data_IF_251047791803
#
_entry.id   IF_251047791803
#
_cell.length_a   1.000
_cell.length_b   1.000
_cell.length_c   1.000
_cell.angle_alpha   90.00
_cell.angle_beta   90.00
_cell.angle_gamma   90.00
#
_symmetry.space_group_name_H-M   'P 1'
#
loop_
_entity.id
_entity.type
_entity.pdbx_description
1 polymer ?
#
# COMPACT_ATOMS: atom_id res chain seq x y z
N UNK A 1 40.73 -12.79 10.76
CA UNK A 1 40.49 -12.28 9.50
C UNK A 1 40.36 -12.92 8.21
N UNK A 2 39.47 -12.74 7.01
CA UNK A 2 39.45 -13.51 5.95
C UNK A 2 40.06 -13.05 4.29
N UNK A 3 40.92 -13.98 4.01
CA UNK A 3 41.34 -13.85 2.79
C UNK A 3 40.41 -13.68 1.03
N UNK A 4 39.60 -15.20 1.36
CA UNK A 4 38.64 -15.94 0.85
C UNK A 4 37.76 -16.34 1.39
N UNK A 5 36.59 -16.47 0.63
CA UNK A 5 34.96 -16.83 1.27
C UNK A 5 35.09 -18.10 1.47
N UNK A 6 34.65 -18.05 3.43
CA UNK A 6 34.17 -19.41 3.85
C UNK A 6 32.88 -20.21 2.94
N UNK A 7 33.40 -20.92 2.58
CA UNK A 7 32.78 -22.45 1.96
C UNK A 7 32.00 -23.03 3.18
N UNK A 8 30.36 -23.30 2.56
CA UNK A 8 29.77 -24.09 3.32
C UNK A 8 29.15 -25.77 3.26
N UNK A 9 29.88 -26.47 3.17
CA UNK A 9 29.33 -27.54 2.59
C UNK A 9 28.04 -28.44 3.21
N UNK A 10 27.27 -29.30 2.58
CA UNK A 10 26.13 -30.14 3.10
C UNK A 10 26.62 -30.73 3.83
N UNK A 11 24.95 -30.23 5.32
CA UNK A 11 25.17 -30.91 6.55
C UNK A 11 26.47 -29.86 7.30
N UNK A 12 26.91 -29.13 7.27
CA UNK A 12 28.02 -28.28 8.35
C UNK A 12 27.32 -27.07 8.54
N UNK A 13 27.86 -27.22 9.81
CA UNK A 13 27.66 -25.57 10.69
C UNK A 13 28.72 -24.89 10.83
N UNK A 14 28.59 -23.83 10.87
CA UNK A 14 29.55 -22.99 11.22
C UNK A 14 28.60 -21.67 12.55
N UNK A 15 29.43 -21.86 13.54
CA UNK A 15 28.74 -21.42 14.74
C UNK A 15 30.07 -20.41 15.54
N UNK A 16 29.75 -19.16 15.59
CA UNK A 16 30.58 -18.34 16.34
C UNK A 16 30.19 -18.36 17.74
N UNK A 17 30.66 -17.43 18.68
CA UNK A 17 30.45 -17.13 20.35
C UNK A 17 29.14 -15.90 20.60
N UNK A 18 28.98 -15.71 19.05
CA UNK A 18 27.61 -14.58 19.62
C UNK A 18 28.13 -13.21 18.42
N UNK A 19 27.35 -12.69 18.48
CA UNK A 19 26.91 -11.15 17.60
C UNK A 19 28.17 -10.02 18.24
N UNK A 20 29.23 -9.41 17.57
CA UNK A 20 30.12 -9.43 18.51
C UNK A 20 31.57 -9.60 19.49
N UNK A 21 31.40 -10.65 19.55
CA UNK A 21 32.18 -11.65 20.04
C UNK A 21 32.78 -12.34 19.37
N UNK A 22 32.23 -13.38 17.68
CA UNK A 22 33.47 -13.60 16.92
C UNK A 22 32.73 -12.91 15.55
N UNK A 23 33.86 -12.39 15.30
CA UNK A 23 33.88 -11.12 14.34
C UNK A 23 35.02 -12.25 12.91
N UNK A 24 34.17 -12.01 11.72
CA UNK A 24 35.00 -12.53 10.52
C UNK A 24 35.12 -11.25 10.07
N UNK A 25 36.38 -10.61 9.40
CA UNK A 25 36.70 -9.50 8.74
C UNK A 25 37.30 -9.81 7.74
N UNK A 26 36.46 -9.35 6.58
CA UNK A 26 37.60 -9.71 5.19
C UNK A 26 38.48 -8.62 4.80
N UNK A 27 39.73 -8.62 4.58
CA UNK A 27 40.63 -8.32 4.26
C UNK A 27 40.38 -6.90 2.92
N UNK A 28 41.22 -5.75 2.80
CA UNK A 28 41.13 -4.70 2.08
C UNK A 28 41.72 -5.64 0.38
N UNK A 29 41.89 -6.66 0.64
CA UNK A 29 43.04 -7.10 -0.61
C UNK A 29 41.69 -8.26 -1.54
N UNK A 30 40.61 -7.53 -2.00
CA UNK A 30 39.30 -8.11 -3.02
C UNK A 30 39.85 -7.89 -4.54
N UNK A 31 40.77 -8.66 -4.87
CA UNK A 31 41.15 -8.52 -6.12
C UNK A 31 41.14 -9.63 -7.06
N UNK A 32 40.46 -10.67 -6.26
CA UNK A 32 39.49 -11.60 -7.58
C UNK A 32 38.18 -10.85 -8.47
N UNK A 33 38.48 -11.29 -9.65
CA UNK A 33 37.26 -11.12 -10.32
C UNK A 33 36.57 -12.49 -10.24
N UNK A 34 36.70 -13.11 -9.76
CA UNK A 34 35.57 -14.34 -9.16
C UNK A 34 33.98 -13.98 -8.46
N UNK A 35 33.31 -13.57 -9.20
CA UNK A 35 32.38 -13.37 -8.50
C UNK A 35 31.85 -13.92 -6.91
N UNK A 36 32.37 -15.03 -7.16
CA UNK A 36 32.06 -16.15 -5.57
C UNK A 36 33.27 -15.94 -5.09
N UNK A 37 34.22 -15.47 -4.80
CA UNK A 37 35.28 -15.05 -3.54
C UNK A 37 34.74 -14.13 -3.22
N UNK A 38 33.42 -13.13 -3.93
CA UNK A 38 33.47 -11.70 -3.20
C UNK A 38 32.57 -12.10 -2.18
N UNK A 39 31.73 -13.08 -1.40
CA UNK A 39 31.33 -13.24 -0.43
C UNK A 39 32.46 -13.74 0.90
N UNK A 40 31.71 -13.15 1.90
CA UNK A 40 32.40 -13.61 3.38
C UNK A 40 31.88 -14.84 3.72
N UNK A 41 30.67 -15.18 4.18
CA UNK A 41 30.35 -16.77 4.20
C UNK A 41 29.49 -17.05 2.94
N UNK A 42 29.60 -18.34 2.02
CA UNK A 42 28.93 -18.69 1.37
C UNK A 42 28.85 -20.02 1.42
N UNK A 43 27.41 -20.57 1.14
CA UNK A 43 27.40 -22.20 0.37
C UNK A 43 27.89 -22.77 -0.74
N UNK A 44 28.64 -24.03 -0.36
CA UNK A 44 28.64 -24.92 -1.73
C UNK A 44 27.29 -24.80 -2.45
N UNK A 45 27.33 -24.97 -3.49
CA UNK A 45 26.47 -25.00 -4.90
C UNK A 45 25.62 -25.84 -4.55
N UNK A 46 24.64 -25.95 -4.39
CA UNK A 46 23.20 -27.05 -4.08
C UNK A 46 23.44 -27.36 -2.67
N UNK A 47 24.19 -27.07 -2.11
CA UNK A 47 24.18 -27.63 -0.40
C UNK A 47 23.24 -27.55 0.35
N UNK A 48 22.79 -28.72 0.91
CA UNK A 48 21.77 -28.89 1.76
C UNK A 48 22.53 -28.96 3.19
N UNK A 49 20.89 -28.64 4.13
CA UNK A 49 21.06 -28.73 5.88
C UNK A 49 22.58 -27.90 6.31
N UNK A 50 22.60 -26.69 6.02
CA UNK A 50 23.68 -25.16 6.05
C UNK A 50 23.36 -25.26 7.29
N UNK A 51 24.20 -24.98 8.37
CA UNK A 51 23.58 -23.31 9.72
C UNK A 51 24.74 -22.88 9.60
N UNK A 52 24.53 -21.31 9.52
CA UNK A 52 24.97 -20.09 9.78
C UNK A 52 24.69 -19.31 11.10
N UNK A 53 25.46 -19.44 12.22
CA UNK A 53 25.14 -18.90 13.48
C UNK A 53 26.23 -17.81 14.42
N UNK A 54 25.84 -16.98 15.38
CA UNK A 54 26.68 -16.44 16.20
C UNK A 54 27.86 -15.92 15.77
N UNK A 55 27.44 -14.84 14.78
CA UNK A 55 28.73 -14.19 14.68
C UNK A 55 28.66 -12.48 13.96
N UNK A 56 29.69 -12.29 13.34
CA UNK A 56 29.44 -10.60 13.16
C UNK A 56 30.23 -11.05 11.59
N UNK A 57 29.93 -10.12 10.83
CA UNK A 57 30.70 -10.19 9.27
C UNK A 57 30.79 -8.48 9.10
N UNK A 58 31.83 -8.24 8.62
CA UNK A 58 32.41 -7.04 8.45
C UNK A 58 33.19 -7.05 7.02
N UNK A 59 32.96 -6.12 6.04
CA UNK A 59 32.76 -6.22 4.77
C UNK A 59 33.52 -4.64 4.40
N UNK A 60 34.90 -4.53 4.00
CA UNK A 60 35.78 -3.32 3.32
C UNK A 60 34.85 -2.23 2.86
N UNK A 61 33.91 -2.69 1.90
CA UNK A 61 32.98 -2.19 0.64
C UNK A 61 34.25 -0.93 0.12
N UNK A 62 34.69 -1.51 -0.76
CA UNK A 62 35.92 -0.73 -1.71
C UNK A 62 35.46 -1.07 -2.88
N UNK A 63 34.82 -0.19 -3.98
CA UNK A 63 34.35 -0.56 -5.16
C UNK A 63 33.44 -1.19 -6.03
N UNK A 64 33.72 -2.56 -5.23
CA UNK A 64 32.81 -4.03 -5.42
C UNK A 64 31.78 -4.74 -4.78
N UNK A 65 30.87 -4.96 -4.89
CA UNK A 65 29.53 -5.51 -3.89
C UNK A 65 29.86 -6.64 -3.47
N UNK A 66 30.88 -6.28 -2.10
CA UNK A 66 31.25 -7.74 -1.72
C UNK A 66 29.99 -8.08 -0.58
N UNK A 67 29.79 -9.18 -0.96
CA UNK A 67 28.33 -9.95 -0.02
C UNK A 67 28.86 -10.48 1.41
N UNK A 68 28.06 -10.45 2.51
CA UNK A 68 28.15 -10.92 3.72
C UNK A 68 27.79 -12.54 3.86
N UNK A 69 26.92 -12.89 3.83
CA UNK A 69 25.78 -14.07 3.35
C UNK A 69 25.38 -14.36 2.01
N UNK A 70 25.79 -15.48 1.53
CA UNK A 70 25.16 -15.78 0.06
C UNK A 70 24.90 -17.16 0.26
N UNK A 71 23.97 -17.88 0.15
CA UNK A 71 23.08 -18.75 0.40
C UNK A 71 22.42 -19.35 -1.43
N UNK A 72 23.63 -19.84 -2.13
CA UNK A 72 23.16 -20.35 -3.61
C UNK A 72 23.04 -21.07 -4.03
N UNK A 73 22.12 -21.59 -4.34
CA UNK A 73 21.60 -22.98 -4.61
C UNK A 73 21.17 -23.90 -3.53
N UNK A 74 20.95 -23.38 -2.26
CA UNK A 74 21.73 -23.85 -0.92
C UNK A 74 20.32 -24.30 -0.91
N UNK A 75 19.49 -25.24 0.35
CA UNK A 75 18.21 -25.88 0.31
C UNK A 75 18.45 -25.99 1.61
N UNK A 76 17.16 -25.86 2.62
CA UNK A 76 16.79 -26.15 3.88
C UNK A 76 17.91 -25.25 4.56
N UNK A 77 18.63 -24.68 4.57
CA UNK A 77 19.54 -23.96 5.48
C UNK A 77 18.83 -23.09 6.23
N UNK A 78 19.35 -22.55 7.36
CA UNK A 78 19.19 -21.51 8.60
C UNK A 78 20.15 -20.81 8.78
N UNK A 79 20.51 -19.60 8.84
CA UNK A 79 21.24 -18.16 9.14
C UNK A 79 20.38 -17.72 10.44
N UNK A 80 21.24 -17.53 11.34
CA UNK A 80 20.67 -16.90 12.82
C UNK A 80 21.49 -16.10 13.84
N UNK A 81 20.93 -15.17 13.97
CA UNK A 81 21.95 -14.57 15.11
C UNK A 81 23.18 -13.96 14.28
N UNK A 82 23.17 -13.49 12.85
CA UNK A 82 24.24 -12.59 12.22
C UNK A 82 24.29 -11.59 12.16
N UNK A 83 25.29 -10.64 12.47
CA UNK A 83 25.53 -9.55 12.03
C UNK A 83 26.49 -9.29 10.71
N UNK A 84 25.94 -8.39 9.71
CA UNK A 84 27.14 -7.95 8.79
C UNK A 84 26.81 -6.41 8.67
N UNK A 85 28.05 -5.60 8.58
CA UNK A 85 28.50 -4.54 8.17
C UNK A 85 29.30 -4.40 7.19
N UNK A 86 28.88 -2.78 6.27
CA UNK A 86 29.23 -2.71 5.57
C UNK A 86 29.72 -3.34 3.80
N UNK A 87 28.42 -4.17 3.30
CA UNK A 87 27.96 -5.20 2.93
C UNK A 87 27.74 -4.37 1.27
N UNK A 88 28.07 -5.13 -0.03
CA UNK A 88 27.01 -4.62 -1.60
C UNK A 88 25.86 -5.61 -1.13
N UNK A 89 26.13 -6.97 -0.91
CA UNK A 89 24.38 -7.47 -0.05
C UNK A 89 24.79 -7.95 0.95
N UNK A 90 24.26 -8.05 2.12
CA UNK A 90 24.11 -8.45 3.26
C UNK A 90 23.67 -10.07 3.52
N UNK A 91 22.57 -10.14 3.04
CA UNK A 91 22.18 -11.63 3.23
C UNK A 91 20.97 -11.55 2.07
N UNK A 92 21.74 -12.68 1.13
CA UNK A 92 21.25 -13.29 0.09
C UNK A 92 21.09 -14.73 -0.11
N UNK A 93 19.71 -14.76 -0.64
CA UNK A 93 19.34 -16.30 -1.28
C UNK A 93 18.78 -16.35 -2.74
N UNK A 94 19.90 -16.87 -3.26
CA UNK A 94 20.19 -16.25 -5.13
C UNK A 94 20.24 -17.96 -5.55
N UNK A 95 19.77 -18.21 -7.15
CA UNK A 95 19.86 -18.74 -7.74
C UNK A 95 18.94 -20.35 -7.42
N UNK A 96 17.94 -20.40 -7.35
CA UNK A 96 17.41 -21.75 -6.70
C UNK A 96 17.34 -21.96 -5.56
N UNK A 97 18.27 -21.48 -4.53
CA UNK A 97 17.70 -21.29 -3.44
C UNK A 97 16.55 -21.61 -2.36
N UNK A 98 16.08 -22.43 -1.24
CA UNK A 98 15.13 -22.64 -1.62
C UNK A 98 14.71 -23.96 0.42
N UNK A 99 13.72 -23.13 0.97
CA UNK A 99 13.28 -23.72 2.35
C UNK A 99 14.23 -23.48 3.48
N UNK A 100 14.85 -21.58 2.72
CA UNK A 100 16.04 -21.18 3.43
C UNK A 100 14.80 -20.63 4.99
N UNK A 101 16.06 -20.63 5.93
CA UNK A 101 15.43 -18.95 7.36
C UNK A 101 16.28 -18.15 7.46
N UNK A 102 16.64 -17.04 7.45
CA UNK A 102 17.32 -15.70 7.80
C UNK A 102 16.31 -15.50 9.35
N UNK A 103 16.92 -15.48 10.74
CA UNK A 103 16.52 -15.34 11.68
C UNK A 103 17.32 -14.66 12.81
N UNK A 104 16.57 -13.07 13.29
CA UNK A 104 17.45 -12.92 14.03
C UNK A 104 18.33 -11.92 13.69
N UNK A 105 19.21 -11.78 12.71
CA UNK A 105 19.94 -11.08 11.28
C UNK A 105 19.80 -9.51 11.71
N UNK A 106 21.31 -8.87 11.37
CA UNK A 106 21.16 -7.31 11.36
C UNK A 106 22.47 -7.41 10.23
N UNK A 107 21.89 -6.01 9.70
CA UNK A 107 22.46 -5.85 8.15
C UNK A 107 22.11 -3.68 8.77
N UNK A 108 23.88 -3.58 8.39
CA UNK A 108 23.91 -2.16 8.57
C UNK A 108 25.16 -1.71 7.68
N UNK A 109 24.73 -0.33 6.84
CA UNK A 109 25.55 -0.07 5.74
C UNK A 109 26.04 -0.86 4.41
N UNK A 110 24.71 -1.60 4.13
CA UNK A 110 24.63 -2.18 2.83
C UNK A 110 23.70 -1.68 1.95
N UNK A 111 24.18 -2.09 0.42
CA UNK A 111 23.23 -1.11 -0.32
C UNK A 111 22.11 -2.44 -0.27
N UNK A 112 21.82 -3.49 -0.17
CA UNK A 112 20.81 -4.47 -0.41
C UNK A 112 20.82 -5.07 0.83
N UNK A 113 19.99 -5.32 1.62
CA UNK A 113 19.83 -5.76 3.10
C UNK A 113 19.86 -7.12 3.08
N UNK A 114 18.75 -7.31 2.35
CA UNK A 114 18.00 -8.95 2.70
C UNK A 114 17.38 -9.01 1.41
N UNK A 115 18.02 -10.18 0.08
CA UNK A 115 17.57 -10.34 -0.86
C UNK A 115 17.38 -11.57 -1.01
N UNK A 116 16.48 -11.92 -1.94
CA UNK A 116 15.83 -12.99 -2.90
C UNK A 116 15.97 -12.70 -4.33
N UNK A 117 16.88 -14.02 -4.73
CA UNK A 117 16.99 -14.10 -6.55
C UNK A 117 16.66 -15.28 -7.09
N UNK A 118 15.88 -15.50 -7.75
CA UNK A 118 15.59 -16.58 -8.01
C UNK A 118 15.05 -17.85 -6.92
N UNK A 119 14.48 -17.39 -5.84
CA UNK A 119 14.43 -18.41 -4.25
C UNK A 119 13.12 -18.66 -4.15
N UNK A 120 12.67 -19.69 -3.76
CA UNK A 120 11.38 -20.00 -3.19
C UNK A 120 11.88 -20.48 -1.68
N UNK A 121 10.30 -20.18 -1.18
CA UNK A 121 10.28 -20.54 0.23
C UNK A 121 11.02 -20.67 1.25
N UNK A 122 11.48 -19.09 1.28
CA UNK A 122 12.50 -18.07 2.41
C UNK A 122 11.49 -17.11 2.99
N UNK A 123 11.86 -17.35 4.40
CA UNK A 123 11.54 -16.84 5.20
C UNK A 123 12.92 -15.64 6.22
N UNK A 124 12.83 -14.56 5.81
CA UNK A 124 13.41 -13.85 6.81
C UNK A 124 12.28 -13.13 8.12
N UNK A 125 12.93 -13.76 9.39
CA UNK A 125 12.31 -13.14 10.91
C UNK A 125 12.88 -12.13 11.68
N UNK A 126 12.45 -11.35 12.63
CA UNK A 126 12.74 -10.79 12.77
C UNK A 126 14.57 -10.22 12.42
N UNK A 127 14.40 -9.27 11.53
CA UNK A 127 15.59 -8.75 10.87
C UNK A 127 15.18 -7.28 11.40
N UNK A 128 16.41 -6.54 11.21
CA UNK A 128 17.05 -5.30 11.81
C UNK A 128 18.17 -4.43 10.72
N UNK A 129 17.65 -3.49 10.09
CA UNK A 129 18.53 -2.78 9.59
C UNK A 129 18.61 -1.69 9.56
N UNK A 130 19.90 -1.32 9.61
CA UNK A 130 20.01 0.96 9.36
C UNK A 130 21.21 1.18 8.33
N UNK A 131 21.04 2.25 8.16
CA UNK A 131 21.91 2.98 6.92
C UNK A 131 22.39 2.70 5.83
N UNK A 132 21.72 3.20 4.66
CA UNK A 132 21.56 2.79 3.42
C UNK A 132 23.00 4.06 3.16
N UNK A 133 24.27 3.32 2.38
CA UNK A 133 25.43 4.30 2.31
C UNK A 133 25.45 5.75 1.58
N UNK A 134 24.34 5.57 0.76
CA UNK A 134 24.43 6.21 -0.87
C UNK A 134 25.35 5.70 -1.57
N UNK A 135 26.33 5.49 -1.79
CA UNK A 135 26.83 4.82 -2.19
C UNK A 135 26.62 3.89 -3.51
N UNK A 136 25.23 3.63 -3.95
CA UNK A 136 24.64 2.30 -4.79
C UNK A 136 25.41 3.13 -6.26
N UNK A 137 26.12 2.90 -7.02
CA UNK A 137 25.90 3.24 -8.46
C UNK A 137 24.99 3.10 -9.60
N UNK A 138 24.09 2.46 -9.11
CA UNK A 138 22.74 2.11 -9.56
C UNK A 138 21.72 2.66 -8.93
N UNK A 139 21.62 3.60 -7.97
CA UNK A 139 21.17 4.90 -7.32
C UNK A 139 19.85 4.34 -6.62
N UNK A 140 19.80 3.02 -6.26
CA UNK A 140 18.70 2.20 -5.70
C UNK A 140 19.44 1.39 -4.89
N UNK A 141 18.43 2.03 -3.67
CA UNK A 141 18.94 1.18 -1.89
C UNK A 141 18.00 0.05 -1.44
N UNK A 142 18.34 -0.86 -1.48
CA UNK A 142 16.88 -2.11 -1.36
C UNK A 142 17.30 -2.71 0.21
N UNK A 143 15.86 -2.74 0.71
CA UNK A 143 16.04 -3.58 2.14
C UNK A 143 15.29 -4.54 1.57
N UNK A 144 13.79 -4.68 1.60
CA UNK A 144 13.45 -6.02 1.78
C UNK A 144 13.41 -6.03 0.41
N UNK A 145 14.15 -7.07 -0.38
CA UNK A 145 14.04 -7.00 -2.48
C UNK A 145 13.43 -8.76 -2.55
N UNK A 146 12.96 -9.34 -3.30
CA UNK A 146 11.97 -9.57 -4.11
C UNK A 146 12.84 -9.39 -5.62
N UNK A 147 13.76 -10.34 -5.95
CA UNK A 147 14.35 -9.66 -7.73
C UNK A 147 13.79 -11.42 -8.19
N UNK A 148 13.94 -11.40 -9.64
CA UNK A 148 13.76 -12.53 -10.91
C UNK A 148 13.14 -13.52 -9.91
N UNK A 149 12.17 -14.20 -10.80
CA UNK A 149 11.27 -15.31 -10.33
C UNK A 149 11.01 -15.91 -9.02
N UNK A 150 11.05 -15.12 -8.01
CA UNK A 150 11.23 -15.75 -6.48
C UNK A 150 9.75 -15.97 -5.94
N UNK A 151 9.36 -16.58 -4.91
CA UNK A 151 8.08 -17.15 -4.71
C UNK A 151 8.20 -17.56 -3.24
N UNK A 152 6.60 -17.29 -2.62
CA UNK A 152 6.65 -17.76 -1.43
C UNK A 152 7.42 -17.55 -0.47
N UNK A 153 8.34 -15.83 -1.01
CA UNK A 153 8.99 -15.29 0.35
C UNK A 153 8.31 -14.80 1.43
N UNK A 154 8.53 -14.76 2.35
CA UNK A 154 8.10 -13.90 3.72
C UNK A 154 8.78 -13.09 4.26
N UNK A 155 8.98 -11.95 4.55
CA UNK A 155 9.70 -11.25 5.48
C UNK A 155 8.84 -11.03 6.77
N UNK A 156 9.29 -11.22 8.04
CA UNK A 156 8.09 -11.07 9.30
C UNK A 156 8.75 -10.49 10.55
N UNK A 157 8.37 -9.49 10.95
CA UNK A 157 8.98 -8.25 11.97
C UNK A 157 10.03 -7.79 11.46
N UNK A 158 10.26 -7.12 10.88
CA UNK A 158 11.50 -6.43 9.95
C UNK A 158 11.05 -5.15 10.62
N UNK A 159 12.55 -4.40 11.01
CA UNK A 159 12.55 -3.18 11.44
C UNK A 159 14.04 -1.95 10.36
N UNK A 160 14.01 -1.33 9.81
CA UNK A 160 14.72 -0.36 9.18
C UNK A 160 14.34 1.31 9.37
N UNK A 161 15.19 1.45 9.89
CA UNK A 161 15.86 2.82 9.84
C UNK A 161 16.88 3.55 9.01
N UNK A 162 17.30 4.14 8.07
CA UNK A 162 17.90 4.45 7.01
C UNK A 162 16.80 4.97 5.90
N UNK A 163 18.08 4.67 4.86
CA UNK A 163 17.93 5.04 3.22
C UNK A 163 17.35 3.66 2.20
N UNK A 164 16.45 4.32 1.48
CA UNK A 164 16.60 3.18 0.33
C UNK A 164 15.11 2.74 0.30
N UNK A 165 14.80 2.01 -0.81
CA UNK A 165 13.23 1.36 -0.83
C UNK A 165 13.19 0.23 -0.15
N UNK A 166 12.15 0.50 1.09
CA UNK A 166 12.03 -0.89 1.85
C UNK A 166 11.43 -1.85 1.40
N UNK A 167 10.37 -1.97 0.64
CA UNK A 167 9.41 -2.59 -0.08
C UNK A 167 9.62 -2.62 -1.33
N UNK A 168 10.70 -3.46 -2.19
CA UNK A 168 11.50 -3.34 -3.33
C UNK A 168 10.85 -4.96 -3.99
N UNK A 169 10.35 -5.15 -5.19
CA UNK A 169 9.54 -5.96 -5.87
C UNK A 169 9.76 -5.91 -7.14
N UNK A 170 11.08 -6.25 -7.89
CA UNK A 170 11.48 -5.93 -9.32
C UNK A 170 11.13 -7.39 -10.00
N UNK A 171 10.50 -7.36 -11.04
CA UNK A 171 10.15 -8.61 -11.78
C UNK A 171 11.36 -8.61 -13.27
N UNK A 172 12.29 -9.11 -13.37
CA UNK A 172 13.14 -9.23 -14.41
C UNK A 172 13.67 -10.71 -15.27
N UNK A 173 13.87 -10.77 -16.41
CA UNK A 173 14.71 -11.80 -16.81
C UNK A 173 15.81 -11.78 -17.58
N UNK A 174 16.64 -12.04 -17.36
CA UNK A 174 17.99 -11.65 -18.25
C UNK A 174 18.37 -13.20 -18.32
N UNK A 175 17.87 -14.32 -17.88
CA UNK A 175 18.25 -15.38 -17.65
C UNK A 175 17.45 -16.47 -18.24
N UNK A 176 16.74 -16.42 -18.84
CA UNK A 176 15.44 -17.40 -19.27
C UNK A 176 15.54 -18.80 -18.81
N UNK A 177 14.56 -18.60 -17.56
CA UNK A 177 14.42 -18.94 -16.34
C UNK A 177 13.21 -19.96 -17.20
N UNK A 178 13.54 -21.39 -17.34
CA UNK A 178 12.64 -22.76 -17.05
C UNK A 178 11.74 -22.61 -16.33
N UNK A 179 11.15 -21.92 -15.19
CA UNK A 179 9.96 -21.94 -14.44
C UNK A 179 9.33 -20.30 -14.56
N UNK A 180 9.45 -19.77 -15.90
CA UNK A 180 8.25 -18.61 -16.20
C UNK A 180 8.59 -17.28 -16.01
N UNK A 181 9.41 -17.10 -15.26
CA UNK A 181 9.70 -15.90 -14.60
C UNK A 181 8.70 -15.16 -13.69
N UNK A 182 7.99 -15.55 -13.55
CA UNK A 182 6.76 -14.82 -12.49
C UNK A 182 6.88 -15.07 -10.87
N UNK A 183 7.43 -13.38 -9.90
CA UNK A 183 7.39 -13.38 -8.96
C UNK A 183 6.00 -13.31 -8.14
N UNK A 184 5.98 -14.33 -7.07
CA UNK A 184 4.75 -14.32 -6.93
C UNK A 184 4.28 -14.34 -4.99
N UNK A 185 3.30 -14.98 -5.09
CA UNK A 185 3.52 -14.89 -3.10
C UNK A 185 3.88 -14.45 -2.19
N UNK A 186 4.61 -12.95 -2.33
CA UNK A 186 5.31 -11.97 -1.12
C UNK A 186 4.52 -11.44 0.01
N UNK A 187 5.20 -11.89 0.65
CA UNK A 187 4.38 -11.57 1.91
C UNK A 187 5.38 -10.10 2.97
N UNK A 188 4.94 -9.32 3.15
CA UNK A 188 5.53 -8.66 4.70
C UNK A 188 4.36 -8.27 5.89
N UNK A 189 4.74 -9.51 6.82
CA UNK A 189 4.03 -9.46 7.84
C UNK A 189 4.60 -8.56 9.31
N UNK A 190 3.94 -7.40 9.97
CA UNK A 190 4.36 -6.79 10.48
C UNK A 190 5.94 -5.88 10.17
N UNK A 191 6.24 -5.48 9.14
CA UNK A 191 7.41 -4.94 8.40
C UNK A 191 7.29 -3.39 8.77
N UNK A 192 8.29 -2.42 9.64
CA UNK A 192 8.28 -1.01 9.73
C UNK A 192 9.57 -0.42 9.50
N UNK A 193 9.54 0.72 8.26
CA UNK A 193 10.68 1.42 8.28
C UNK A 193 10.10 2.82 8.50
N UNK A 194 11.44 3.47 8.70
CA UNK A 194 11.47 4.80 9.16
C UNK A 194 12.54 5.40 8.18
N UNK A 195 11.98 5.76 6.70
CA UNK A 195 12.87 6.27 5.51
C UNK A 195 13.33 7.79 6.07
N UNK A 196 14.61 8.15 5.68
CA UNK A 196 15.56 8.83 6.55
C UNK A 196 16.24 9.54 4.90
N UNK A 197 16.31 9.40 3.57
CA UNK A 197 16.67 10.18 2.54
C UNK A 197 15.64 10.58 0.85
N UNK A 198 14.48 10.33 1.57
CA UNK A 198 13.30 10.58 0.38
C UNK A 198 13.04 9.95 -0.72
N UNK A 199 13.71 9.05 -0.64
CA UNK A 199 13.48 7.70 -1.59
C UNK A 199 11.98 7.23 -1.50
N UNK A 200 11.83 6.31 -2.50
CA UNK A 200 10.65 5.28 -2.69
C UNK A 200 10.16 5.03 -0.92
N UNK A 201 8.87 4.24 -0.30
CA UNK A 201 8.66 3.49 0.81
C UNK A 201 8.68 2.47 -0.28
N UNK A 202 8.25 2.17 -1.26
CA UNK A 202 7.51 1.02 -2.28
C UNK A 202 7.81 1.34 -3.65
N UNK A 203 8.13 0.20 -4.03
CA UNK A 203 8.70 0.04 -5.50
C UNK A 203 8.30 -1.40 -6.10
N UNK A 204 6.76 -1.38 -6.81
CA UNK A 204 6.56 -3.08 -7.88
C UNK A 204 6.58 -2.49 -9.24
N UNK A 205 8.13 -3.28 -9.86
CA UNK A 205 7.83 -2.80 -11.28
C UNK A 205 8.28 -4.11 -12.11
N UNK A 206 8.18 -3.69 -13.15
CA UNK A 206 9.06 -5.22 -14.18
C UNK A 206 9.96 -4.64 -15.11
N UNK A 207 10.81 -5.61 -15.50
CA UNK A 207 11.41 -5.31 -16.63
C UNK A 207 11.29 -6.47 -17.60
N UNK A 208 11.06 -5.86 -19.03
CA UNK A 208 10.73 -6.80 -20.15
C UNK A 208 9.02 -7.33 -20.36
N UNK A 209 8.61 -6.88 -19.09
CA UNK A 209 7.18 -7.19 -19.17
C UNK A 209 6.66 -8.16 -18.71
N UNK A 210 7.53 -8.59 -17.44
CA UNK A 210 7.27 -9.92 -16.65
C UNK A 210 6.27 -9.51 -15.76
N UNK A 211 5.14 -10.77 -15.30
CA UNK A 211 4.23 -10.80 -14.60
C UNK A 211 4.89 -10.75 -13.06
N UNK A 212 4.08 -9.96 -12.06
CA UNK A 212 4.03 -10.11 -10.85
C UNK A 212 2.74 -10.34 -10.28
N UNK A 213 2.86 -11.56 -9.57
CA UNK A 213 1.57 -11.73 -8.77
C UNK A 213 1.28 -11.37 -7.67
N UNK A 214 1.18 -12.10 -6.60
CA UNK A 214 0.75 -11.86 -5.56
C UNK A 214 1.51 -10.84 -4.70
N UNK A 215 1.05 -9.81 -3.91
CA UNK A 215 2.21 -9.50 -2.65
C UNK A 215 0.93 -8.91 -1.71
N UNK A 216 1.28 -9.33 -0.79
CA UNK A 216 0.87 -8.87 0.41
C UNK A 216 1.78 -7.90 1.87
N UNK A 217 0.95 -6.64 2.22
CA UNK A 217 1.34 -6.30 3.16
C UNK A 217 0.75 -6.27 4.80
N UNK A 218 0.50 -7.16 5.64
CA UNK A 218 0.09 -7.15 7.02
C UNK A 218 0.82 -6.33 8.13
N UNK A 219 0.52 -5.28 8.49
CA UNK A 219 0.45 -4.46 9.44
C UNK A 219 2.12 -3.99 9.63
N UNK A 220 1.86 -3.18 8.07
CA UNK A 220 3.23 -3.37 7.83
C UNK A 220 3.23 -1.40 7.17
N UNK A 221 4.71 -0.76 7.34
CA UNK A 221 4.70 0.31 6.80
C UNK A 221 5.77 0.95 6.61
N UNK A 222 5.17 2.68 6.08
CA UNK A 222 6.62 3.28 6.04
C UNK A 222 6.52 4.69 6.58
N UNK A 223 7.55 5.09 7.49
CA UNK A 223 7.00 6.63 7.99
C UNK A 223 8.46 7.47 6.95
N UNK A 224 8.34 8.65 7.15
CA UNK A 224 8.87 9.78 6.39
C UNK A 224 9.82 10.34 7.52
N UNK A 225 11.03 10.01 7.48
CA UNK A 225 11.74 10.93 8.93
C UNK A 225 11.71 12.45 8.96
N UNK A 226 11.82 13.14 7.79
CA UNK A 226 11.54 14.63 8.22
C UNK A 226 10.72 15.29 6.53
N UNK A 227 9.82 15.96 6.70
CA UNK A 227 9.42 16.75 5.36
C UNK A 227 10.54 17.45 4.51
N UNK A 228 11.64 17.12 4.31
CA UNK A 228 12.55 18.16 3.87
C UNK A 228 12.94 16.62 2.78
N UNK A 229 12.97 15.19 3.23
CA UNK A 229 12.56 14.25 2.58
C UNK A 229 11.75 13.56 1.71
N UNK A 230 10.82 14.13 1.58
CA UNK A 230 9.66 13.88 1.20
C UNK A 230 9.28 13.07 -0.19
N UNK A 231 10.01 11.57 -0.41
CA UNK A 231 10.12 10.82 -1.02
C UNK A 231 8.03 9.95 -1.52
N UNK A 232 8.37 9.90 -2.26
CA UNK A 232 6.65 9.31 -2.76
C UNK A 232 6.68 7.55 -2.34
N UNK A 233 5.52 7.45 -1.07
CA UNK A 233 5.26 6.34 -0.63
C UNK A 233 5.54 5.19 -1.43
N UNK A 234 4.69 4.85 -2.46
CA UNK A 234 4.54 3.94 -3.42
C UNK A 234 4.14 3.93 -4.75
N UNK A 235 4.89 3.48 -5.74
CA UNK A 235 4.98 3.32 -6.93
C UNK A 235 4.38 1.50 -7.19
N UNK A 236 3.55 1.26 -7.97
CA UNK A 236 3.01 0.04 -7.98
C UNK A 236 2.41 0.23 -9.63
N UNK A 237 3.43 -0.44 -10.69
CA UNK A 237 3.45 -0.62 -11.99
C UNK A 237 2.78 -1.99 -12.37
N UNK A 238 2.99 -2.74 -11.54
CA UNK A 238 2.26 -4.16 -11.90
C UNK A 238 2.43 -4.95 -10.80
N UNK A 239 0.99 -6.25 -11.08
CA UNK A 239 0.48 -7.09 -9.61
C UNK A 239 -0.48 -6.97 -8.98
N UNK A 240 -0.51 -7.71 -7.63
CA UNK A 240 -1.82 -7.51 -6.88
C UNK A 240 -1.39 -7.56 -5.64
N UNK A 241 -1.44 -6.04 -5.48
CA UNK A 241 -0.70 -5.63 -3.94
C UNK A 241 -1.73 -5.55 -3.24
N UNK A 242 -2.03 -6.14 -1.68
CA UNK A 242 -3.29 -5.85 -0.50
C UNK A 242 -2.15 -5.63 0.55
N UNK A 243 -2.76 -4.15 1.27
CA UNK A 243 -2.26 -3.87 1.76
C UNK A 243 -3.43 -3.74 3.16
N UNK A 244 -2.99 -4.39 4.50
CA UNK A 244 -3.88 -4.90 5.42
C UNK A 244 -3.32 -4.21 6.46
N UNK A 245 -4.08 -3.26 7.48
CA UNK A 245 -3.49 -2.43 8.88
C UNK A 245 -2.62 -1.76 8.37
N UNK A 246 -1.51 -1.24 9.40
CA UNK A 246 -0.26 -0.63 9.47
C UNK A 246 -0.07 0.67 9.15
N UNK A 247 0.75 1.64 9.00
CA UNK A 247 0.65 2.85 9.28
C UNK A 247 1.69 3.42 8.29
N UNK A 248 1.48 4.78 7.41
CA UNK A 248 1.90 5.14 6.29
C UNK A 248 2.33 6.66 6.10
N UNK A 249 3.09 7.70 6.63
CA UNK A 249 3.35 8.90 6.99
C UNK A 249 4.18 9.35 6.04
N UNK A 250 3.80 10.54 5.53
CA UNK A 250 4.67 11.17 4.51
C UNK A 250 4.51 12.52 4.15
N UNK A 251 5.48 13.20 3.74
CA UNK A 251 5.43 14.61 3.30
C UNK A 251 5.02 15.02 1.71
N UNK A 252 5.01 13.91 1.14
CA UNK A 252 4.78 14.28 -0.19
C UNK A 252 3.41 14.23 -0.80
N UNK A 253 2.84 15.20 -1.99
CA UNK A 253 1.56 15.46 -2.78
C UNK A 253 1.67 14.53 -3.11
N UNK A 254 2.20 13.27 -4.08
CA UNK A 254 1.69 12.32 -4.39
C UNK A 254 2.39 11.37 -3.24
N UNK A 255 1.12 10.15 -3.21
CA UNK A 255 1.70 9.11 -2.70
C UNK A 255 1.81 7.07 -3.25
N UNK A 256 0.49 6.90 -3.40
CA UNK A 256 0.71 5.63 -3.73
C UNK A 256 -0.24 5.95 -5.31
N UNK A 257 1.02 5.52 -6.05
CA UNK A 257 0.74 5.34 -8.09
C UNK A 257 0.61 4.19 -8.28
N UNK A 258 -0.43 4.13 -8.89
CA UNK A 258 -1.17 2.74 -9.32
C UNK A 258 -1.42 2.30 -10.77
N UNK A 259 -0.40 1.88 -11.74
CA UNK A 259 -0.46 2.23 -12.96
C UNK A 259 -1.42 0.91 -13.78
N UNK A 260 -1.69 1.07 -14.88
CA UNK A 260 -2.68 0.00 -15.81
C UNK A 260 -2.83 -1.38 -15.09
N UNK A 261 -1.48 -1.94 -15.25
CA UNK A 261 -1.38 -3.92 -14.95
C UNK A 261 -1.07 -4.01 -13.29
N UNK A 262 -1.91 -2.78 -12.73
CA UNK A 262 -1.42 -3.01 -11.01
C UNK A 262 -2.99 -3.10 -10.45
N UNK A 263 -2.95 -3.09 -9.56
CA UNK A 263 -3.82 -3.46 -8.65
C UNK A 263 -3.46 -2.89 -7.12
N UNK A 264 -4.08 -2.44 -6.17
CA UNK A 264 -3.82 -1.81 -4.99
C UNK A 264 -5.40 -2.07 -4.05
N UNK A 265 -4.98 -3.01 -3.12
CA UNK A 265 -6.69 -3.60 -2.29
C UNK A 265 -5.81 -2.70 -0.66
N UNK A 266 -6.41 -1.44 -0.39
CA UNK A 266 -5.52 -1.08 0.86
C UNK A 266 -7.01 -1.21 1.79
N UNK A 267 -6.74 -1.76 2.78
CA UNK A 267 -7.52 -2.89 4.21
C UNK A 267 -7.52 -2.34 5.44
N UNK A 268 -8.31 -1.34 6.24
CA UNK A 268 -7.87 -0.95 7.41
C UNK A 268 -5.95 -0.07 7.52
N UNK A 269 -6.00 0.54 6.63
CA UNK A 269 -4.48 0.94 6.53
C UNK A 269 -4.44 3.00 7.05
N UNK A 270 -3.50 3.26 8.51
CA UNK A 270 -3.49 4.56 8.28
C UNK A 270 -2.71 5.14 7.28
N UNK A 271 -3.28 5.73 6.73
CA UNK A 271 -2.14 7.03 5.92
C UNK A 271 -2.33 8.70 6.11
N UNK A 272 -1.08 8.79 6.29
CA UNK A 272 -1.21 10.36 6.73
C UNK A 272 -0.46 11.13 6.15
N UNK A 273 -0.92 11.98 5.61
CA UNK A 273 0.09 13.31 4.47
C UNK A 273 0.27 14.28 4.96
N UNK A 274 1.01 14.99 5.10
CA UNK A 274 1.76 16.22 5.62
C UNK A 274 2.50 16.79 4.24
N UNK A 275 2.03 17.17 3.75
CA UNK A 275 2.40 17.63 2.39
C UNK A 275 2.76 19.31 2.34
N UNK A 276 4.18 20.01 1.72
CA UNK A 276 3.95 21.22 1.63
C UNK A 276 2.89 21.76 0.87
N UNK A 277 2.25 23.13 0.99
CA UNK A 277 1.16 23.09 0.42
C UNK A 277 1.15 24.15 -0.55
N UNK A 278 2.53 24.00 -1.13
CA UNK A 278 2.96 24.41 -2.37
C UNK A 278 2.31 24.00 -3.79
N UNK A 279 2.32 22.67 -3.82
CA UNK A 279 1.75 21.80 -5.10
C UNK A 279 0.57 20.95 -4.67
N UNK A 280 -0.26 21.10 -6.09
CA UNK A 280 -1.63 20.00 -5.57
C UNK A 280 -0.73 18.40 -5.88
N UNK A 281 -1.61 17.33 -5.04
CA UNK A 281 -1.68 16.00 -5.56
C UNK A 281 -2.72 15.48 -4.81
N UNK A 282 -1.99 14.05 -4.77
CA UNK A 282 -3.55 12.75 -4.43
C UNK A 282 -2.44 11.75 -3.89
N UNK A 283 -3.41 11.38 -2.54
CA UNK A 283 -3.11 9.92 -1.49
C UNK A 283 -3.20 8.76 -2.43
N UNK A 284 -4.30 8.73 -3.17
CA UNK A 284 -4.63 7.24 -4.07
C UNK A 284 -4.45 7.66 -5.66
N UNK A 285 -3.14 7.55 -6.55
CA UNK A 285 -3.13 8.02 -7.92
C UNK A 285 -3.21 6.59 -8.98
N UNK A 286 -4.60 6.22 -9.25
CA UNK A 286 -4.77 5.12 -10.27
C UNK A 286 -4.51 5.85 -11.85
N UNK A 287 -3.83 5.69 -12.38
CA UNK A 287 -3.34 6.36 -13.31
C UNK A 287 -2.88 4.62 -14.56
N UNK A 288 -4.69 4.63 -14.91
CA UNK A 288 -4.95 3.36 -15.56
C UNK A 288 -4.94 1.90 -14.45
N UNK A 289 -4.40 1.86 -13.19
CA UNK A 289 -4.63 1.16 -12.53
C UNK A 289 -6.49 0.89 -11.50
N UNK A 290 -5.97 -0.03 -11.06
CA UNK A 290 -7.19 -0.81 -9.72
C UNK A 290 -6.69 -0.05 -8.21
N UNK A 291 -7.75 0.78 -7.62
CA UNK A 291 -7.28 1.41 -6.08
C UNK A 291 -8.56 0.95 -5.47
N UNK A 292 -8.31 -0.20 -4.57
CA UNK A 292 -9.88 0.06 -3.82
C UNK A 292 -9.31 0.09 -2.13
N UNK A 293 -10.16 1.12 -1.21
CA UNK A 293 -10.28 1.65 -0.04
C UNK A 293 -10.84 0.93 0.70
N UNK A 294 -10.53 0.17 1.70
CA UNK A 294 -11.66 -0.37 2.44
C UNK A 294 -11.36 -0.13 4.10
N UNK A 295 -12.04 0.59 5.11
CA UNK A 295 -11.90 1.30 6.11
C UNK A 295 -10.72 1.85 6.43
N UNK A 296 -9.94 1.42 7.65
CA UNK A 296 -8.93 2.75 7.91
C UNK A 296 -9.12 3.89 7.86
N UNK A 297 -8.04 4.81 8.18
CA UNK A 297 -8.49 6.24 8.36
C UNK A 297 -7.09 7.32 7.52
N UNK A 298 -7.21 7.85 6.79
CA UNK A 298 -6.84 8.97 5.89
C UNK A 298 -6.78 10.50 6.22
N UNK A 299 -5.31 10.38 6.92
CA UNK A 299 -5.39 12.30 7.48
C UNK A 299 -4.25 13.03 6.48
N UNK A 300 -5.18 13.77 6.11
CA UNK A 300 -4.68 14.61 5.15
C UNK A 300 -4.41 16.19 5.83
N UNK A 301 -3.13 16.84 6.39
CA UNK A 301 -3.04 18.45 6.90
C UNK A 301 -3.04 19.21 5.71
N UNK A 302 -2.68 18.83 4.55
CA UNK A 302 -2.20 19.98 3.62
C UNK A 302 -3.41 20.64 2.74
N UNK A 303 -3.53 21.81 2.24
CA UNK A 303 -4.89 22.37 1.65
C UNK A 303 -4.69 21.84 0.36
N UNK A 304 -4.11 21.04 -0.38
CA UNK A 304 -3.93 20.79 -1.61
C UNK A 304 -3.74 19.07 -2.39
N UNK A 305 -4.09 18.41 -1.40
CA UNK A 305 -3.47 17.23 -1.45
C UNK A 305 -4.98 16.82 -1.09
N UNK A 306 -5.39 15.27 -2.26
CA UNK A 306 -6.83 14.63 -2.85
C UNK A 306 -6.76 13.35 -2.50
N UNK A 307 -7.70 12.79 -2.46
CA UNK A 307 -7.55 11.29 -1.66
C UNK A 307 -7.33 10.86 -2.79
N UNK A 308 -8.00 11.08 -4.39
CA UNK A 308 -7.93 10.68 -5.96
C UNK A 308 -7.25 11.69 -6.59
N UNK A 309 -6.84 10.52 -7.12
CA UNK A 309 -6.58 11.35 -8.97
C UNK A 309 -6.09 10.30 -10.04
N UNK A 310 -6.40 11.05 -11.24
CA UNK A 310 -6.43 9.63 -12.17
C UNK A 310 -8.16 8.88 -12.40
N UNK A 311 -7.70 7.57 -12.74
CA UNK A 311 -8.67 7.05 -13.58
C UNK A 311 -10.24 6.52 -12.17
N UNK A 312 -10.91 5.24 -11.68
CA UNK A 312 -11.43 4.83 -11.11
C UNK A 312 -10.86 4.17 -9.51
N UNK A 313 -11.10 5.45 -8.61
CA UNK A 313 -11.10 4.76 -6.94
C UNK A 313 -12.38 4.22 -6.51
N UNK A 314 -12.21 3.39 -5.77
CA UNK A 314 -13.19 2.97 -5.00
C UNK A 314 -13.12 2.94 -3.64
N UNK A 315 -14.25 3.71 -2.72
CA UNK A 315 -13.67 3.99 -1.64
C UNK A 315 -15.21 3.23 -0.07
N UNK A 316 -14.38 2.68 0.89
CA UNK A 316 -15.28 2.04 1.50
C UNK A 316 -16.35 3.46 2.42
N UNK A 317 -17.43 3.66 2.50
CA UNK A 317 -17.99 4.20 3.47
C UNK A 317 -17.23 4.31 4.75
N UNK A 318 -16.88 2.72 5.40
CA UNK A 318 -16.37 2.80 6.70
C UNK A 318 -14.52 3.31 6.49
N UNK A 319 -14.26 3.62 5.43
CA UNK A 319 -12.72 4.53 5.54
C UNK A 319 -13.35 6.07 6.10
N UNK A 320 -12.25 6.32 7.53
CA UNK A 320 -12.63 8.03 7.92
C UNK A 320 -11.40 8.60 7.14
N UNK A 321 -11.72 9.83 7.04
CA UNK A 321 -11.06 10.56 6.01
C UNK A 321 -11.01 12.01 7.18
N UNK A 322 -9.78 11.90 7.04
CA UNK A 322 -9.70 14.21 8.19
C UNK A 322 -8.80 14.76 7.50
N UNK A 323 -9.17 15.77 7.21
CA UNK A 323 -8.97 16.55 6.39
C UNK A 323 -8.71 18.14 6.54
N UNK A 324 -7.69 19.03 6.29
CA UNK A 324 -8.00 20.13 6.72
C UNK A 324 -8.76 20.94 5.55
N UNK A 325 -8.93 21.09 4.39
CA UNK A 325 -9.77 20.84 3.33
C UNK A 325 -11.16 19.96 3.45
N UNK A 326 -12.63 20.85 3.74
CA UNK A 326 -13.56 19.97 3.81
C UNK A 326 -14.09 19.22 1.89
N UNK A 327 -13.77 17.70 2.31
CA UNK A 327 -14.14 16.46 1.56
C UNK A 327 -15.18 16.49 0.26
N UNK A 328 -15.09 16.25 -1.04
CA UNK A 328 -14.02 15.67 -1.77
C UNK A 328 -14.44 15.09 -3.39
N UNK A 329 -14.39 15.49 -4.05
CA UNK A 329 -14.74 15.54 -5.80
C UNK A 329 -13.86 15.37 -7.03
N UNK A 330 -14.11 14.16 -8.29
CA UNK A 330 -13.00 13.98 -9.28
C UNK A 330 -12.51 15.52 -9.54
N UNK A 331 -11.41 15.55 -9.64
CA UNK A 331 -10.82 16.83 -10.80
C UNK A 331 -10.48 16.94 -11.85
N UNK A 332 -10.42 15.78 -12.45
CA UNK A 332 -10.38 15.79 -13.47
C UNK A 332 -11.18 15.19 -14.48
N UNK A 333 -11.24 15.54 -16.07
CA UNK A 333 -12.61 15.03 -17.02
C UNK A 333 -12.53 12.96 -17.06
N UNK A 334 -13.43 12.56 -16.57
CA UNK A 334 -13.54 11.22 -16.47
C UNK A 334 -13.26 10.21 -15.50
N UNK A 335 -12.77 11.13 -14.41
CA UNK A 335 -12.40 10.65 -12.97
C UNK A 335 -13.56 10.35 -11.89
N UNK A 336 -13.74 8.69 -12.10
CA UNK A 336 -14.32 8.51 -11.06
C UNK A 336 -14.17 8.19 -9.81
N UNK A 337 -15.03 8.88 -8.71
CA UNK A 337 -15.18 7.95 -6.96
C UNK A 337 -16.38 7.30 -6.93
N UNK A 338 -15.47 6.45 -6.47
CA UNK A 338 -17.15 5.41 -6.42
C UNK A 338 -16.80 4.83 -4.66
N UNK A 339 -17.89 5.28 -4.21
CA UNK A 339 -18.17 4.55 -2.72
C UNK A 339 -19.21 3.29 -2.32
N UNK A 340 -18.68 2.35 -2.00
CA UNK A 340 -19.10 0.97 -2.61
C UNK A 340 -19.97 0.29 -0.97
N UNK A 341 -20.76 0.39 -0.54
CA UNK A 341 -21.29 -0.54 0.71
C UNK A 341 -21.11 -1.72 0.56
N UNK A 342 -20.10 -2.09 1.09
CA UNK A 342 -19.95 -4.05 1.20
C UNK A 342 -20.57 -4.27 2.47
N UNK A 343 -20.90 -3.66 3.26
CA UNK A 343 -21.99 -4.08 4.55
C UNK A 343 -22.77 -3.21 4.54
N UNK A 344 -23.81 -3.79 5.82
CA UNK A 344 -25.28 -2.67 6.07
C UNK A 344 -24.34 -1.67 6.84
N UNK A 345 -25.14 -0.45 6.91
CA UNK A 345 -24.45 0.42 7.06
C UNK A 345 -25.51 1.54 8.01
N UNK A 346 -26.08 1.35 9.33
CA UNK A 346 -26.87 1.75 9.55
C UNK A 346 -26.73 3.19 10.25
N UNK A 347 -28.17 4.58 9.80
CA UNK A 347 -27.59 5.63 10.07
C UNK A 347 -29.02 5.92 11.69
N UNK A 348 -27.83 6.45 12.41
CA UNK A 348 -28.99 6.86 13.33
C UNK A 348 -29.97 7.91 13.80
N UNK A 349 -30.81 7.75 14.41
CA UNK A 349 -32.10 8.59 14.55
C UNK A 349 -31.63 10.18 13.79
N UNK A 350 -32.81 10.27 13.02
CA UNK A 350 -32.85 12.10 12.54
C UNK A 350 -33.18 11.95 11.06
N UNK A 351 -33.08 13.54 10.36
CA UNK A 351 -32.57 13.66 8.92
C UNK A 351 -31.64 14.13 9.15
N UNK A 352 -30.50 13.19 9.05
CA UNK A 352 -29.17 14.23 9.22
C UNK A 352 -28.55 14.69 7.88
N UNK A 353 -28.62 16.25 7.97
CA UNK A 353 -28.20 16.47 6.65
C UNK A 353 -26.34 16.53 7.70
N UNK A 354 -25.43 16.24 7.29
CA UNK A 354 -23.82 15.44 7.53
C UNK A 354 -23.42 16.52 7.80
N UNK A 355 -22.52 17.02 9.37
CA UNK A 355 -21.91 18.13 9.52
C UNK A 355 -20.95 18.08 10.98
N UNK A 356 -20.40 18.35 11.31
CA UNK A 356 -19.21 18.33 11.79
C UNK A 356 -19.49 17.66 13.13
N UNK A 357 -18.35 16.53 14.01
CA UNK A 357 -18.04 16.08 15.08
C UNK A 357 -18.67 14.84 15.33
N UNK A 358 -19.29 14.05 13.90
CA UNK A 358 -19.82 12.93 14.34
C UNK A 358 -19.42 11.88 13.78
N UNK A 359 -18.80 10.35 14.04
CA UNK A 359 -18.03 9.47 13.37
C UNK A 359 -19.32 8.53 12.71
N UNK A 360 -20.27 8.98 11.85
CA UNK A 360 -20.89 8.64 10.82
C UNK A 360 -19.96 8.51 9.60
N UNK A 361 -19.87 7.32 8.82
CA UNK A 361 -19.46 7.54 7.35
C UNK A 361 -19.96 8.53 6.07
N UNK A 362 -19.67 9.21 5.69
CA UNK A 362 -20.52 10.28 4.78
C UNK A 362 -19.96 10.31 3.39
N UNK A 363 -20.52 10.26 2.31
CA UNK A 363 -20.17 10.66 0.98
C UNK A 363 -20.68 12.14 0.96
N UNK A 364 -19.35 13.00 1.57
CA UNK A 364 -19.62 14.40 0.75
C UNK A 364 -18.33 15.08 -0.32
N UNK A 365 -18.91 15.93 -1.14
CA UNK A 365 -18.10 16.38 -2.04
C UNK A 365 -17.91 17.88 -2.20
N UNK A 366 -16.54 18.32 -2.35
CA UNK A 366 -16.31 19.51 -2.40
C UNK A 366 -16.44 19.44 -4.09
N UNK A 367 -17.13 20.44 -4.75
CA UNK A 367 -17.12 20.47 -5.84
C UNK A 367 -16.04 21.70 -6.73
N UNK A 368 -15.44 21.70 -7.80
CA UNK A 368 -14.61 23.20 -8.63
C UNK A 368 -16.10 23.85 -9.21
N UNK A 369 -15.67 25.26 -8.84
CA UNK A 369 -16.68 26.28 -9.46
C UNK A 369 -16.70 26.01 -10.78
N UNK A 370 -17.88 26.06 -11.66
CA UNK A 370 -17.82 25.98 -13.23
C UNK A 370 -17.62 24.43 -13.73
N UNK A 371 -17.37 23.49 -13.22
CA UNK A 371 -16.99 22.01 -13.78
C UNK A 371 -18.17 21.25 -13.83
N UNK A 372 -18.47 20.59 -14.41
CA UNK A 372 -19.89 19.77 -14.28
C UNK A 372 -19.07 18.47 -13.90
N UNK A 373 -20.68 18.04 -12.99
CA UNK A 373 -20.17 16.88 -12.54
C UNK A 373 -21.67 15.87 -12.66
N UNK A 374 -21.73 14.04 -12.86
CA UNK A 374 -22.25 13.31 -12.88
C UNK A 374 -22.34 12.39 -11.54
N UNK A 375 -23.65 12.64 -10.93
CA UNK A 375 -23.40 11.81 -9.32
C UNK A 375 -24.62 10.92 -9.96
N UNK A 376 -24.64 9.34 -9.67
CA UNK A 376 -25.08 8.12 -9.68
C UNK A 376 -25.21 7.63 -8.37
N UNK A 377 -26.32 7.35 -7.60
CA UNK A 377 -26.42 6.16 -6.19
C UNK A 377 -27.68 5.32 -6.76
N UNK A 378 -26.86 4.15 -6.27
CA UNK A 378 -28.40 2.86 -6.70
C UNK A 378 -27.85 1.84 -4.87
N UNK A 379 -28.86 1.33 -4.65
CA UNK A 379 -29.18 0.85 -3.51
C UNK A 379 -30.47 0.62 -2.81
N UNK A 380 -30.40 -0.43 -1.78
CA UNK A 380 -31.45 -0.29 -0.77
C UNK A 380 -31.52 0.24 1.09
N UNK A 381 -32.56 0.24 0.89
CA UNK A 381 -32.60 0.88 2.49
C UNK A 381 -33.42 0.42 2.55
N UNK A 382 -33.36 -0.05 4.26
CA UNK A 382 -34.15 -0.47 5.41
C UNK A 382 -34.73 0.70 6.43
N UNK A 383 -36.08 0.57 6.74
CA UNK A 383 -36.54 1.04 8.07
C UNK A 383 -36.13 0.49 9.34
N UNK A 384 -35.21 0.77 10.37
CA UNK A 384 -35.03 0.37 11.38
C UNK A 384 -36.17 0.72 12.64
N UNK A 385 -36.64 1.98 13.09
CA UNK A 385 -37.33 2.40 14.06
C UNK A 385 -38.79 2.83 13.61
N UNK A 386 -39.46 3.61 14.66
CA UNK A 386 -40.82 3.74 14.90
C UNK A 386 -41.31 4.75 14.04
N UNK A 387 -40.47 5.90 13.42
CA UNK A 387 -41.02 7.31 12.55
C UNK A 387 -41.79 6.14 11.48
N UNK A 388 -42.47 6.63 10.81
CA UNK A 388 -43.65 5.80 9.38
C UNK A 388 -42.75 6.38 8.25
N UNK A 389 -41.68 6.87 8.07
CA UNK A 389 -40.78 7.49 7.03
C UNK A 389 -39.67 7.25 6.40
N UNK A 390 -39.14 7.09 5.34
CA UNK A 390 -38.05 7.00 4.99
C UNK A 390 -37.74 8.36 4.06
N UNK A 391 -36.24 9.08 4.28
CA UNK A 391 -36.09 9.77 3.37
C UNK A 391 -34.56 9.64 2.71
N UNK A 392 -34.60 10.33 0.90
CA UNK A 392 -33.69 10.42 0.53
C UNK A 392 -33.52 11.68 -0.32
N UNK A 393 -32.49 12.83 0.05
CA UNK A 393 -32.29 13.68 -0.57
C UNK A 393 -31.16 13.99 -0.69
N UNK A 394 -30.78 15.46 -1.47
CA UNK A 394 -29.58 16.27 -2.19
C UNK A 394 -29.73 17.56 -1.28
N UNK A 395 -28.67 17.91 -0.29
CA UNK A 395 -28.61 19.13 0.65
C UNK A 395 -27.51 19.68 0.27
N UNK A 396 -27.47 21.13 0.12
CA UNK A 396 -25.99 22.24 0.34
C UNK A 396 -25.85 22.14 1.75
N UNK A 397 -25.09 21.56 1.77
CA UNK A 397 -23.78 21.94 2.87
C UNK A 397 -23.29 23.29 3.26
N UNK A 398 -23.22 24.10 2.20
CA UNK A 398 -22.63 25.69 2.01
C UNK A 398 -23.29 26.18 0.94
N UNK A 399 -24.43 27.31 1.02
CA UNK A 399 -24.86 28.25 -0.20
C UNK A 399 -25.53 27.39 -1.38
N UNK A 400 -25.86 27.87 -2.49
CA UNK A 400 -27.03 26.87 -3.81
C UNK A 400 -25.14 25.77 -4.35
N UNK A 401 -25.94 24.71 -3.97
CA UNK A 401 -24.60 24.00 -4.93
C UNK A 401 -24.80 23.84 -6.32
N UNK A 402 -25.46 24.25 -6.73
CA UNK A 402 -25.82 24.69 -8.48
C UNK A 402 -25.83 25.66 -9.16
N UNK A 403 -25.26 26.02 -9.93
CA UNK A 403 -25.27 26.98 -11.21
C UNK A 403 -26.66 26.41 -11.95
N UNK A 404 -26.45 25.15 -12.13
CA UNK A 404 -27.34 24.37 -12.93
C UNK A 404 -27.34 22.95 -12.89
N UNK A 405 -28.82 22.09 -12.90
CA UNK A 405 -28.80 20.96 -12.23
C UNK A 405 -29.81 20.41 -12.85
N UNK A 406 -29.85 18.20 -13.00
CA UNK A 406 -30.67 17.70 -13.64
C UNK A 406 -30.70 16.30 -13.96
N UNK A 407 -31.69 15.83 -13.26
CA UNK A 407 -31.98 14.66 -12.97
C UNK A 407 -32.85 13.77 -12.03
N UNK A 408 -33.38 12.86 -12.27
CA UNK A 408 -33.82 12.27 -11.18
C UNK A 408 -33.36 11.97 -9.99
N UNK A 409 -34.00 12.12 -9.02
CA UNK A 409 -34.04 11.47 -7.93
C UNK A 409 -35.44 10.36 -7.38
N UNK A 410 -35.28 9.25 -7.17
CA UNK A 410 -36.34 7.68 -7.33
C UNK A 410 -36.21 7.11 -5.89
N UNK A 411 -37.18 6.58 -5.67
CA UNK A 411 -37.29 5.88 -4.66
C UNK A 411 -38.69 4.85 -4.79
N UNK A 412 -38.71 3.64 -4.50
CA UNK A 412 -39.95 3.08 -4.81
C UNK A 412 -40.83 2.94 -2.86
N UNK A 413 -42.18 3.00 -3.81
CA UNK A 413 -42.81 3.64 -2.55
C UNK A 413 -43.38 1.74 -2.15
N UNK A 414 -44.41 1.43 -1.28
CA UNK A 414 -44.92 0.35 -0.73
C UNK A 414 -45.59 -0.76 -1.84
N UNK A 415 -45.73 0.34 -2.90
CA UNK A 415 -46.46 -0.74 -3.98
C UNK A 415 -45.54 -1.01 -5.66
N UNK A 416 -43.85 -0.37 -5.05
CA UNK A 416 -42.94 -0.85 -5.78
C UNK A 416 -42.87 -0.04 -6.88
N UNK A 417 -43.49 1.05 -6.85
CA UNK A 417 -43.69 1.64 -7.82
C UNK A 417 -42.66 2.90 -7.68
N UNK A 418 -41.60 3.51 -8.67
CA UNK A 418 -40.77 4.75 -8.47
C UNK A 418 -41.24 6.23 -8.11
N UNK A 419 -41.39 6.65 -7.48
CA UNK A 419 -42.00 8.16 -6.89
C UNK A 419 -40.45 8.61 -7.08
N UNK A 420 -40.52 9.96 -8.33
CA UNK A 420 -39.49 10.53 -8.91
C UNK A 420 -39.92 12.11 -8.37
N UNK A 421 -38.32 12.65 -8.28
CA UNK A 421 -38.21 14.09 -7.51
C UNK A 421 -37.00 14.55 -7.99
N UNK A 422 -36.63 16.44 -7.88
CA UNK A 422 -35.41 16.93 -8.62
C UNK A 422 -34.85 17.31 -7.13
N UNK A 423 -35.38 17.11 -6.00
CA UNK A 423 -34.30 17.50 -4.51
C UNK A 423 -34.46 16.25 -3.68
N UNK A 424 -35.73 16.16 -3.27
CA UNK A 424 -35.58 15.00 -1.57
C UNK A 424 -37.28 14.28 -1.70
N UNK A 425 -36.94 13.01 -1.49
CA UNK A 425 -38.28 11.85 -1.15
C UNK A 425 -38.33 11.93 -0.03
N UNK A 426 -39.59 11.71 0.40
CA UNK A 426 -40.06 11.55 1.61
C UNK A 426 -41.33 10.42 1.52
N UNK A 427 -41.12 9.06 1.59
CA UNK A 427 -41.83 7.82 1.85
C UNK A 427 -42.15 7.18 2.94
N UNK A 428 -43.38 7.15 3.29
CA UNK A 428 -44.13 5.88 3.87
C UNK A 428 -43.45 4.66 4.11
N UNK A 429 -43.10 4.34 5.14
CA UNK A 429 -42.20 2.90 5.64
C UNK A 429 -42.47 2.52 7.17
N UNK A 430 -42.76 1.62 7.35
CA UNK A 430 -43.29 0.60 8.28
C UNK A 430 -41.52 0.14 8.98
N UNK A 431 -40.83 0.14 10.25
CA UNK A 431 -40.21 -0.66 10.57
C UNK A 431 -40.12 -2.23 9.97
N UNK A 432 -38.77 -2.18 9.39
CA UNK A 432 -38.72 -3.32 8.06
C UNK A 432 -38.71 -3.60 7.04
N UNK A 433 -39.52 -2.73 6.65
CA UNK A 433 -40.15 -2.18 5.05
C UNK A 433 -38.18 -1.22 4.55
N UNK A 434 -38.01 -2.26 3.47
CA UNK A 434 -36.95 -1.93 2.31
C UNK A 434 -37.50 -1.20 1.12
N UNK A 435 -36.61 -0.21 0.71
CA UNK A 435 -37.13 0.72 -0.32
C UNK A 435 -36.16 0.65 -1.16
N UNK A 436 -36.11 0.24 -2.41
CA UNK A 436 -35.27 0.57 -3.48
C UNK A 436 -35.09 1.93 -3.96
N UNK A 437 -33.81 2.63 -3.86
CA UNK A 437 -33.30 3.94 -4.72
C UNK A 437 -32.79 4.41 -5.69
N UNK A 438 -32.59 4.70 -6.41
CA UNK A 438 -31.97 5.58 -7.68
C UNK A 438 -31.53 6.92 -7.92
N UNK A 439 -30.51 7.46 -8.20
CA UNK A 439 -30.38 8.66 -8.67
C UNK A 439 -29.10 8.75 -9.80
N UNK A 440 -29.17 9.49 -10.23
CA UNK A 440 -28.93 10.18 -11.60
C UNK A 440 -28.81 11.69 -11.99
N UNK A 441 -27.67 12.22 -11.65
CA UNK A 441 -28.14 13.22 -11.40
C UNK A 441 -26.97 14.33 -11.95
N UNK A 442 -26.83 15.45 -13.05
CA UNK A 442 -26.12 16.30 -13.48
C UNK A 442 -26.20 17.61 -13.09
N UNK A 443 -24.81 18.15 -12.25
CA UNK A 443 -25.36 19.37 -12.66
C UNK A 443 -23.80 20.47 -12.89
N UNK A 444 -23.62 21.89 -12.68
CA UNK A 444 -22.66 22.55 -13.02
C UNK A 444 -22.39 22.94 -11.56
N UNK A 445 -21.45 22.90 -11.06
CA UNK A 445 -20.78 23.29 -9.54
C UNK A 445 -20.89 24.68 -9.19
N UNK A 446 -21.17 25.69 -8.20
CA UNK A 446 -20.75 26.76 -7.46
C UNK A 446 -19.55 26.99 -7.19
N UNK A 447 -18.52 25.66 -6.74
CA UNK A 447 -17.51 25.45 -5.95
C UNK A 447 -18.18 24.88 -4.27
N UNK A 448 -18.88 25.04 -4.26
CA UNK A 448 -19.82 24.14 -2.83
C UNK A 448 -19.55 23.00 -2.72
N UNK A 449 -20.17 22.63 -1.35
CA UNK A 449 -20.38 21.26 -1.37
C UNK A 449 -21.58 20.73 -1.10
N UNK A 450 -21.30 19.08 -1.98
CA UNK A 450 -23.26 18.45 -2.16
C UNK A 450 -22.56 17.61 -1.48
N UNK A 451 -23.51 17.39 -0.50
CA UNK A 451 -24.19 15.92 0.38
C UNK A 451 -25.46 15.43 0.04
N UNK A 452 -24.86 14.19 0.24
CA UNK A 452 -26.20 13.04 -0.21
C UNK A 452 -26.46 12.28 1.02
N UNK A 453 -28.06 12.74 1.17
CA UNK A 453 -28.84 12.40 2.97
C UNK A 453 -29.76 11.38 2.34
N UNK A 454 -29.84 10.29 3.88
CA UNK A 454 -30.75 9.58 3.81
C UNK A 454 -30.85 9.80 5.59
N UNK A 455 -32.39 9.16 5.55
CA UNK A 455 -33.06 9.35 6.40
C UNK A 455 -34.04 8.87 7.10
N UNK A 456 -34.18 8.03 8.24
CA UNK A 456 -35.62 7.61 8.98
C UNK A 456 -36.57 7.91 10.12
N UNK A 457 -35.83 9.61 10.09
CA UNK A 457 -36.39 9.92 11.56
C UNK A 457 -36.60 9.67 12.25
N UNK A 458 -37.08 9.20 13.67
CA UNK A 458 -37.03 8.34 15.08
C UNK A 458 -37.00 7.01 14.85
N UNK A 459 -36.14 6.58 15.24
CA UNK A 459 -35.57 5.11 15.30
C UNK A 459 -34.63 4.84 13.90
N UNK A 460 -34.17 5.50 13.45
CA UNK A 460 -33.03 5.43 11.87
C UNK A 460 -33.94 4.46 10.52
N UNK A 461 -32.86 4.51 9.72
CA UNK A 461 -32.55 3.67 8.86
C UNK A 461 -31.16 2.64 8.41
N UNK A 462 -30.78 1.35 7.56
CA UNK A 462 -29.78 1.31 7.39
C UNK A 462 -29.64 1.18 5.68
N UNK A 463 -28.54 1.61 5.53
CA UNK A 463 -28.02 1.49 3.71
C UNK A 463 -27.81 -0.48 3.95
N UNK A 464 -28.82 -0.70 2.81
CA UNK A 464 -28.38 -2.31 2.82
C UNK A 464 -27.06 -2.61 1.87
N UNK A 465 -26.28 -3.77 2.05
CA UNK A 465 -24.68 -3.75 1.07
C UNK A 465 -25.38 -4.20 -0.27
N UNK A 466 -24.30 -3.87 -0.82
CA UNK A 466 -24.40 -3.43 -2.22
C UNK A 466 -24.91 -2.09 -3.16
N UNK A 467 -25.46 -1.01 -1.87
CA UNK A 467 -25.49 0.18 -2.24
C UNK A 467 -24.04 1.13 -2.72
N UNK A 468 -23.87 1.74 -4.11
CA UNK A 468 -23.00 2.13 -4.87
C UNK A 468 -23.71 3.62 -5.18
N UNK A 469 -22.67 4.64 -4.57
CA UNK A 469 -22.67 6.22 -4.97
C UNK A 469 -21.40 6.12 -6.20
N UNK A 470 -21.16 6.84 -7.24
CA UNK A 470 -20.12 7.35 -8.35
C UNK A 470 -20.64 9.01 -8.07
N UNK A 471 -19.07 9.50 -8.05
CA UNK A 471 -19.17 10.90 -8.71
C UNK A 471 -18.35 10.90 -9.30
N UNK A 472 -19.03 11.58 -10.88
CA UNK A 472 -17.55 11.26 -11.85
C UNK A 472 -17.82 13.00 -12.48
N UNK A 473 -16.21 13.64 -12.77
CA UNK A 473 -16.61 15.10 -13.43
C UNK A 473 -16.59 14.67 -15.10
N UNK A 474 -17.18 14.98 -15.44
CA UNK A 474 -17.64 15.42 -17.04
C UNK A 474 -17.06 16.44 -17.82
N UNK A 475 -16.93 17.25 -17.28
CA UNK A 475 -16.62 18.59 -18.16
C UNK A 475 -15.60 19.65 -16.73
#
# INVERSE_FOLDING_TARGET
>A
MLDHAIIIPSGKFLVGAGIGATRLIRTDNISSSDYFDKALIRSAQSATGIRVSDLTLVSPKVGDKVQGVWMYGAKDFCVERVATYNCGYAFWAHEYAERGVFRDIQSFNANVHFETTQAYGILFENTVSGDGDGDNPLGVEAVWHCLLASRDITFRHGRHTGGGIAFLIIANDTNSDPKGGLIDNIRFEDCQSVNTDGKLGMQIANFNNLPVGRVALVDSGVEYADRTKAGVPAIISVGQVTMRGGRWKSFSQENFIVYAAARLDSIDVDVIVDSNPAATGSVYNPQGGLVRVFGGTVTITSLIVNIGAGDTLYISPTTVIVTANEVYAPIGIGQTVAYVYKAPVPLASGYNVVGTGTTLPQARFTTVAGREYRVTMAGKMRKDGGSAKLAFYILPASGSIFASGYGPIQMQNAAGIYVTTSDTILLDANAGDVREFNMDFTFISTGSQLSIGFGGGAGGATILAGARLSVERIA
#
